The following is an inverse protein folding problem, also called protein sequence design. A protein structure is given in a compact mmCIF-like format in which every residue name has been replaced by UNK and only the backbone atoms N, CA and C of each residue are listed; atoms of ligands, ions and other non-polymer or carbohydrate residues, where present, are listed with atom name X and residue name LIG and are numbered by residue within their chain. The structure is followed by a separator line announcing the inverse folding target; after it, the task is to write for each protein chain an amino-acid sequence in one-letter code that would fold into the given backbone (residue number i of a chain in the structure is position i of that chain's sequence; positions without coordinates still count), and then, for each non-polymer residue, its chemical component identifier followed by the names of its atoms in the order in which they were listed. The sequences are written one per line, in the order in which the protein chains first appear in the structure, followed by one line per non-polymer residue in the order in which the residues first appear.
data_IF_979460610244
#
_entry.id   IF_979460610244
#
_cell.length_a   1.000
_cell.length_b   1.000
_cell.length_c   1.000
_cell.angle_alpha   90.00
_cell.angle_beta   90.00
_cell.angle_gamma   90.00
#
_symmetry.space_group_name_H-M   'P 1'
#
loop_
_entity.id
_entity.type
_entity.pdbx_description
1 polymer ?
#
# COMPACT_ATOMS: atom_id res chain seq x y z
N UNK A 1 18.38 -17.31 -17.93
CA UNK A 1 17.14 -16.95 -17.56
C UNK A 1 16.75 -18.43 -16.86
N UNK A 2 16.48 -18.16 -15.26
CA UNK A 2 16.00 -20.06 -14.59
C UNK A 2 14.72 -19.44 -14.98
N UNK A 3 13.79 -21.17 -15.02
CA UNK A 3 12.51 -21.07 -15.01
C UNK A 3 11.44 -20.77 -14.07
N UNK A 4 10.26 -20.02 -14.14
CA UNK A 4 9.52 -19.51 -13.03
C UNK A 4 9.60 -20.67 -11.91
N UNK A 5 9.23 -22.41 -12.38
CA UNK A 5 8.53 -22.91 -11.75
C UNK A 5 9.87 -23.55 -11.19
N UNK A 6 10.82 -23.61 -11.20
CA UNK A 6 12.05 -23.67 -10.63
C UNK A 6 12.53 -22.86 -9.36
N UNK A 7 12.03 -21.76 -9.69
CA UNK A 7 12.05 -20.20 -8.22
C UNK A 7 10.79 -20.28 -7.73
N UNK A 8 10.02 -21.07 -7.94
CA UNK A 8 8.67 -21.73 -7.00
C UNK A 8 8.97 -22.61 -5.83
N UNK A 9 9.58 -23.77 -6.68
CA UNK A 9 10.06 -24.71 -6.20
C UNK A 9 11.17 -24.42 -4.96
N UNK A 10 12.19 -23.98 -5.22
CA UNK A 10 13.25 -23.56 -4.35
C UNK A 10 12.67 -22.34 -3.04
N UNK A 11 11.76 -21.68 -3.12
CA UNK A 11 10.94 -20.72 -2.76
C UNK A 11 10.44 -21.68 -1.29
N UNK A 12 9.63 -22.74 -2.31
CA UNK A 12 8.85 -23.94 -1.33
C UNK A 12 9.85 -24.37 -0.48
N UNK A 13 10.51 -25.16 -1.05
CA UNK A 13 11.54 -25.98 0.17
C UNK A 13 12.46 -24.60 1.11
N UNK A 14 12.37 -23.59 0.62
CA UNK A 14 12.99 -22.53 1.43
C UNK A 14 12.27 -22.00 3.07
N UNK A 15 10.90 -22.36 2.84
CA UNK A 15 9.56 -22.05 4.28
C UNK A 15 10.62 -22.81 5.13
N UNK A 16 11.19 -23.94 4.92
CA UNK A 16 11.05 -24.33 6.42
C UNK A 16 12.14 -23.62 7.62
N UNK A 17 13.52 -23.37 6.41
CA UNK A 17 14.73 -22.80 6.78
C UNK A 17 14.50 -20.93 7.77
N UNK A 18 13.28 -20.61 7.18
CA UNK A 18 12.48 -19.58 8.34
C UNK A 18 11.87 -20.13 9.38
N UNK A 19 10.96 -20.97 9.51
CA UNK A 19 10.11 -21.91 10.33
C UNK A 19 11.51 -22.09 12.16
N UNK A 20 12.30 -21.67 11.79
CA UNK A 20 13.14 -22.16 13.32
C UNK A 20 13.90 -21.06 13.41
N UNK A 21 14.02 -19.59 13.08
CA UNK A 21 14.60 -18.27 12.96
C UNK A 21 14.01 -18.02 14.36
N UNK A 22 14.85 -17.45 15.13
CA UNK A 22 14.14 -16.89 16.46
C UNK A 22 14.05 -15.36 15.69
N UNK A 23 13.59 -14.48 16.78
CA UNK A 23 13.37 -12.83 16.11
C UNK A 23 14.84 -12.13 16.04
N UNK A 24 15.96 -12.50 16.73
CA UNK A 24 16.96 -11.81 17.15
C UNK A 24 17.58 -12.44 15.72
N UNK A 25 17.68 -13.72 14.71
CA UNK A 25 18.15 -14.09 14.13
C UNK A 25 17.84 -13.50 13.03
N UNK A 26 16.48 -13.45 12.48
CA UNK A 26 15.34 -12.36 11.42
C UNK A 26 15.92 -10.84 11.64
N UNK A 27 16.16 -9.97 12.58
CA UNK A 27 16.93 -8.89 12.98
C UNK A 27 18.11 -8.72 12.39
N UNK A 28 18.92 -9.71 12.85
CA UNK A 28 20.44 -9.33 12.21
C UNK A 28 20.21 -9.44 11.11
N UNK A 29 19.65 -10.39 10.09
CA UNK A 29 19.63 -10.37 9.27
C UNK A 29 19.09 -9.41 8.42
N UNK A 30 17.83 -8.14 8.80
CA UNK A 30 17.41 -7.54 8.13
C UNK A 30 18.30 -6.23 8.35
N UNK A 31 18.68 -6.27 9.40
CA UNK A 31 20.31 -4.87 9.43
C UNK A 31 21.63 -5.06 8.39
N UNK A 32 21.92 -6.80 8.05
CA UNK A 32 22.89 -6.95 7.56
C UNK A 32 22.45 -6.74 5.55
N UNK A 33 21.20 -7.07 5.04
CA UNK A 33 20.66 -6.92 4.42
C UNK A 33 20.19 -5.33 4.19
N UNK A 34 20.37 -3.91 5.04
CA UNK A 34 20.27 -2.90 5.07
C UNK A 34 21.46 -2.07 4.63
N UNK A 35 22.12 -2.74 5.66
CA UNK A 35 24.03 -2.53 5.24
C UNK A 35 24.27 -2.88 3.84
N UNK A 36 23.99 -4.29 3.43
CA UNK A 36 24.63 -4.51 2.28
C UNK A 36 23.52 -3.37 0.81
N UNK A 37 22.05 -2.63 1.26
CA UNK A 37 22.05 -1.94 0.04
C UNK A 37 22.44 -0.66 0.06
N UNK A 38 22.86 0.02 1.03
CA UNK A 38 23.99 0.96 1.26
C UNK A 38 25.76 0.92 0.40
N UNK A 39 25.87 -0.74 0.95
CA UNK A 39 27.34 -0.56 0.22
C UNK A 39 27.26 -0.92 -1.43
N UNK A 40 26.00 -1.49 -1.66
CA UNK A 40 25.74 -1.32 -3.00
C UNK A 40 25.42 -0.55 -3.90
N UNK A 41 25.11 0.77 -2.88
CA UNK A 41 24.21 1.80 -4.17
C UNK A 41 24.82 2.43 -5.01
N UNK A 42 26.28 2.18 -5.52
CA UNK A 42 26.61 2.95 -6.79
C UNK A 42 26.41 1.38 -7.73
N UNK A 43 26.12 0.65 -7.96
CA UNK A 43 25.59 -0.54 -8.60
C UNK A 43 23.88 -0.63 -8.77
N UNK A 44 23.36 -0.45 -7.84
CA UNK A 44 22.20 -0.14 -7.89
C UNK A 44 21.50 1.19 -8.73
N UNK A 45 22.36 2.18 -8.46
CA UNK A 45 22.27 3.64 -9.11
C UNK A 45 22.23 3.07 -10.67
N UNK A 46 23.81 2.51 -11.11
CA UNK A 46 24.00 2.02 -12.84
C UNK A 46 22.94 1.25 -12.74
N UNK A 47 22.56 0.07 -12.39
CA UNK A 47 21.34 -0.46 -13.43
C UNK A 47 20.44 0.17 -13.09
N UNK A 48 19.73 1.20 -12.15
CA UNK A 48 18.42 1.84 -12.22
C UNK A 48 18.70 2.80 -13.07
N UNK A 49 19.54 3.55 -13.67
CA UNK A 49 20.49 4.24 -14.93
C UNK A 49 19.55 3.36 -16.18
N UNK A 50 19.98 2.32 -16.29
CA UNK A 50 19.77 1.52 -17.74
C UNK A 50 18.20 1.53 -17.62
N UNK A 51 17.22 0.79 -16.53
CA UNK A 51 15.81 1.02 -16.55
C UNK A 51 15.57 2.32 -16.75
N UNK A 52 15.90 3.36 -16.20
CA UNK A 52 15.68 4.77 -16.36
C UNK A 52 15.71 5.46 -18.60
N UNK A 53 16.49 4.86 -18.15
CA UNK A 53 17.10 5.37 -19.99
C UNK A 53 15.83 4.59 -21.01
N UNK A 54 16.04 3.33 -20.57
CA UNK A 54 15.03 2.01 -21.61
C UNK A 54 13.41 2.84 -21.42
N UNK A 55 12.97 3.38 -20.27
CA UNK A 55 11.46 3.77 -19.90
C UNK A 55 11.29 5.20 -19.91
N UNK A 56 11.78 6.22 -20.22
CA UNK A 56 11.89 7.41 -20.76
C UNK A 56 10.63 7.85 -21.73
N UNK A 57 10.86 6.95 -22.74
CA UNK A 57 9.84 7.65 -23.74
C UNK A 57 8.86 6.67 -23.98
N UNK A 58 8.16 5.64 -22.75
CA UNK A 58 7.42 4.36 -22.88
C UNK A 58 6.46 4.87 -21.62
N UNK A 59 6.93 4.94 -20.77
CA UNK A 59 6.45 5.38 -19.29
C UNK A 59 5.79 7.00 -18.91
N UNK A 60 4.74 7.13 -17.98
CA UNK A 60 4.14 8.26 -17.91
C UNK A 60 5.71 9.29 -16.81
N UNK A 61 5.33 10.74 -16.94
CA UNK A 61 6.44 11.21 -15.92
C UNK A 61 6.30 10.91 -14.66
N UNK A 62 5.17 10.67 -14.31
CA UNK A 62 4.21 10.33 -12.80
C UNK A 62 5.33 8.23 -12.39
N UNK A 63 5.27 7.40 -13.53
CA UNK A 63 5.64 6.53 -13.28
C UNK A 63 7.42 6.52 -13.52
N UNK A 64 7.81 7.36 -14.53
CA UNK A 64 9.00 7.69 -14.17
C UNK A 64 9.80 8.47 -13.11
N UNK A 65 9.17 8.87 -12.55
CA UNK A 65 9.82 9.52 -11.31
C UNK A 65 9.54 8.48 -10.01
N UNK A 66 8.73 7.29 -10.24
CA UNK A 66 8.26 5.98 -8.80
C UNK A 66 9.71 5.43 -9.65
N UNK A 67 9.82 5.48 -10.78
CA UNK A 67 11.10 4.49 -10.69
C UNK A 67 12.55 4.87 -10.58
N UNK A 68 12.55 6.34 -10.52
CA UNK A 68 14.15 6.67 -10.25
C UNK A 68 14.56 6.41 -9.10
N UNK A 69 15.78 6.23 -8.76
CA UNK A 69 16.49 5.58 -7.88
C UNK A 69 17.42 6.84 -7.49
N UNK A 70 17.92 7.42 -6.50
CA UNK A 70 19.15 8.34 -5.79
C UNK A 70 19.73 7.79 -4.64
N UNK A 71 20.63 8.57 -4.36
CA UNK A 71 21.64 7.31 -2.62
C UNK A 71 20.45 7.87 -1.96
N UNK A 72 19.53 9.32 -1.59
CA UNK A 72 18.74 9.39 -0.47
C UNK A 72 17.18 8.24 -0.90
N UNK A 73 16.66 8.36 -1.59
CA UNK A 73 15.83 6.74 -1.96
C UNK A 73 16.59 5.73 -1.38
N UNK A 74 17.38 5.26 -1.68
CA UNK A 74 18.32 3.76 -1.11
C UNK A 74 18.38 4.23 0.25
N UNK A 75 18.65 4.95 0.95
CA UNK A 75 19.19 5.39 2.08
C UNK A 75 17.65 5.08 2.90
N UNK A 76 16.62 5.63 2.30
CA UNK A 76 15.40 5.74 3.10
C UNK A 76 14.94 3.87 3.03
N UNK A 77 15.42 3.40 1.83
CA UNK A 77 14.80 1.83 1.23
C UNK A 77 15.59 0.91 2.85
N UNK A 78 16.83 1.03 3.07
CA UNK A 78 17.39 0.80 4.27
C UNK A 78 17.16 1.46 5.54
N UNK A 79 17.01 2.35 5.65
CA UNK A 79 15.93 2.56 7.22
C UNK A 79 14.86 2.30 7.19
N UNK A 80 13.82 2.02 5.94
CA UNK A 80 12.63 1.18 6.66
C UNK A 80 12.80 -0.02 6.67
N UNK A 81 13.94 -0.92 6.32
CA UNK A 81 14.34 -2.17 6.41
C UNK A 81 14.76 -2.43 7.99
N UNK A 82 15.41 -1.28 8.78
CA UNK A 82 15.94 -1.40 10.02
C UNK A 82 15.00 -0.72 10.64
N UNK A 83 13.46 -0.25 10.49
CA UNK A 83 12.36 0.10 11.25
C UNK A 83 11.69 -1.45 11.34
N UNK A 84 11.79 -1.91 9.90
CA UNK A 84 11.01 -3.30 10.06
C UNK A 84 11.71 -4.25 11.24
N UNK A 85 12.97 -4.18 11.07
CA UNK A 85 13.64 -4.95 11.81
C UNK A 85 13.66 -4.38 13.76
N UNK A 86 13.49 -3.18 13.86
CA UNK A 86 13.06 -2.34 15.39
C UNK A 86 11.32 -2.90 15.49
N UNK A 87 10.85 -3.65 14.61
CA UNK A 87 9.32 -3.94 15.00
C UNK A 87 9.39 -5.13 16.54
N UNK A 88 7.81 -5.48 16.89
CA UNK A 88 8.12 -6.77 17.64
C UNK A 88 7.74 -7.94 16.49
N UNK A 89 8.42 -9.09 17.28
CA UNK A 89 7.74 -9.96 15.56
C UNK A 89 6.41 -10.65 15.30
N UNK A 90 6.17 -10.65 14.66
CA UNK A 90 4.26 -11.15 14.81
C UNK A 90 4.32 -12.66 15.14
N UNK A 91 5.40 -13.16 14.76
CA UNK A 91 5.19 -14.73 14.59
C UNK A 91 5.18 -15.18 16.27
N UNK A 92 4.25 -16.20 16.09
CA UNK A 92 4.27 -17.42 17.81
C UNK A 92 3.88 -16.17 18.91
N UNK A 93 2.88 -14.99 18.77
CA UNK A 93 1.92 -14.63 19.45
C UNK A 93 0.83 -15.51 19.39
N UNK A 94 -0.07 -15.30 21.22
CA UNK A 94 -0.63 -15.81 21.71
C UNK A 94 -2.33 -14.56 21.12
N UNK A 95 -3.13 -14.97 20.44
CA UNK A 95 -4.47 -14.02 20.11
C UNK A 95 -5.13 -14.52 21.04
N UNK A 96 -5.45 -15.69 21.62
CA UNK A 96 -6.64 -16.12 22.68
C UNK A 96 -5.69 -17.38 23.27
N UNK A 97 -6.18 -17.61 24.89
CA UNK A 97 -6.02 -18.55 25.51
C UNK A 97 -7.18 -19.10 25.93
N UNK A 98 -7.35 -19.78 25.80
CA UNK A 98 -9.28 -20.87 26.87
C UNK A 98 -8.74 -22.06 27.32
N UNK A 99 -8.91 -22.26 28.63
CA UNK A 99 -8.76 -23.67 29.17
C UNK A 99 -10.63 -24.11 29.41
N UNK A 100 -11.19 -25.36 28.37
CA UNK A 100 -12.27 -25.54 28.45
C UNK A 100 -12.64 -26.42 29.76
N UNK A 101 -14.13 -26.63 29.91
CA UNK A 101 -14.45 -27.12 31.39
C UNK A 101 -14.03 -28.66 30.64
N UNK A 102 -13.55 -29.22 29.48
CA UNK A 102 -13.25 -30.81 29.66
C UNK A 102 -11.49 -31.06 30.00
N UNK A 103 -11.01 -29.73 30.14
CA UNK A 103 -9.42 -29.41 30.56
C UNK A 103 -8.61 -29.36 29.14
N UNK A 104 -9.05 -29.68 27.95
CA UNK A 104 -8.79 -29.04 26.69
C UNK A 104 -7.99 -27.41 27.11
N UNK A 105 -6.78 -26.84 26.70
CA UNK A 105 -5.89 -26.01 26.63
C UNK A 105 -5.96 -25.66 25.28
N UNK A 106 -6.73 -24.45 24.83
CA UNK A 106 -6.60 -24.29 23.53
C UNK A 106 -6.03 -22.79 23.22
N UNK A 107 -5.32 -22.45 22.49
CA UNK A 107 -4.29 -21.21 22.06
C UNK A 107 -4.42 -21.07 20.54
N UNK A 108 -4.82 -19.81 20.48
CA UNK A 108 -4.75 -19.25 19.24
C UNK A 108 -3.43 -18.65 18.77
N UNK A 109 -2.52 -19.13 17.67
CA UNK A 109 -1.37 -18.44 17.29
C UNK A 109 -0.89 -17.98 16.45
N UNK A 110 -0.29 -16.89 16.23
CA UNK A 110 -0.23 -16.33 14.91
C UNK A 110 0.88 -17.24 14.29
N UNK A 111 1.05 -17.43 12.86
CA UNK A 111 2.14 -18.14 11.80
C UNK A 111 2.26 -17.40 10.62
N UNK A 112 3.49 -17.64 9.98
CA UNK A 112 3.62 -17.21 8.64
C UNK A 112 2.48 -17.57 7.82
N UNK A 113 2.16 -16.51 6.76
CA UNK A 113 0.93 -17.08 5.83
C UNK A 113 1.83 -18.27 4.96
N UNK A 114 3.40 -18.06 4.51
CA UNK A 114 4.19 -19.34 4.17
C UNK A 114 5.13 -18.65 2.62
N UNK A 115 4.54 -18.71 1.65
CA UNK A 115 5.14 -18.15 0.47
C UNK A 115 4.35 -16.91 -0.14
N UNK A 116 4.96 -15.81 -0.13
CA UNK A 116 4.20 -14.48 -0.51
C UNK A 116 4.64 -13.96 -1.61
N UNK A 117 3.87 -13.63 -2.98
CA UNK A 117 4.60 -13.69 -4.23
C UNK A 117 3.89 -11.80 -4.35
N UNK A 118 4.22 -10.95 -4.84
CA UNK A 118 4.42 -9.54 -5.16
C UNK A 118 4.74 -9.69 -6.62
N UNK A 119 3.58 -9.54 -6.74
CA UNK A 119 3.75 -8.54 -8.53
C UNK A 119 3.32 -7.13 -8.83
N UNK A 120 4.71 -6.31 -9.10
CA UNK A 120 4.73 -5.03 -8.97
C UNK A 120 5.16 -3.98 -10.08
N UNK A 121 4.86 -2.80 -10.61
CA UNK A 121 5.32 -2.16 -11.49
C UNK A 121 5.98 -0.76 -11.01
N UNK A 122 6.96 -0.69 -11.67
CA UNK A 122 7.93 0.91 -11.57
C UNK A 122 7.95 1.14 -10.44
N UNK A 123 8.12 0.46 -9.37
CA UNK A 123 8.65 0.43 -7.72
C UNK A 123 9.60 -0.20 -7.48
N UNK A 124 11.34 0.02 -7.72
CA UNK A 124 12.16 -0.55 -7.28
C UNK A 124 12.14 -0.59 -5.56
N UNK A 125 11.81 0.65 -4.76
CA UNK A 125 11.60 0.03 -3.44
C UNK A 125 10.78 -1.04 -2.72
N UNK A 126 9.52 -1.02 -3.60
CA UNK A 126 8.94 -2.35 -2.83
C UNK A 126 9.67 -3.49 -3.00
N UNK A 127 10.91 -3.90 -3.71
CA UNK A 127 11.27 -4.82 -3.52
C UNK A 127 12.40 -4.71 -1.91
N UNK A 128 12.70 -4.25 -1.80
CA UNK A 128 13.01 -4.00 -0.62
C UNK A 128 12.25 -4.39 0.96
N UNK A 129 11.15 -3.61 0.76
CA UNK A 129 10.26 -3.66 1.44
C UNK A 129 9.25 -4.91 1.72
N UNK A 130 8.74 -5.20 0.73
CA UNK A 130 8.43 -6.81 0.69
C UNK A 130 9.11 -7.68 1.13
N UNK A 131 10.76 -7.97 0.69
CA UNK A 131 11.63 -8.77 1.24
C UNK A 131 11.58 -8.15 2.70
N UNK A 132 11.92 -7.39 3.22
CA UNK A 132 11.79 -7.39 4.81
C UNK A 132 10.54 -7.55 5.86
N UNK A 133 9.57 -7.10 4.89
CA UNK A 133 8.24 -7.27 5.82
C UNK A 133 8.02 -8.64 5.38
N UNK A 134 8.27 -9.80 4.51
CA UNK A 134 8.16 -11.07 4.32
C UNK A 134 8.86 -11.92 5.48
N UNK A 135 10.76 -11.48 5.22
CA UNK A 135 11.40 -12.04 6.06
C UNK A 135 11.20 -11.67 7.58
N UNK A 136 10.85 -10.63 8.13
CA UNK A 136 10.10 -10.38 9.43
C UNK A 136 9.11 -11.29 9.88
N UNK A 137 8.09 -11.30 9.17
CA UNK A 137 6.70 -12.22 9.41
C UNK A 137 6.80 -13.76 9.10
N UNK A 138 8.27 -14.34 8.78
CA UNK A 138 8.95 -15.53 8.51
C UNK A 138 7.99 -16.05 7.38
N UNK A 139 7.67 -15.46 6.07
CA UNK A 139 7.20 -15.70 4.93
C UNK A 139 8.38 -15.72 4.14
N UNK A 140 8.62 -16.66 3.15
CA UNK A 140 9.29 -16.68 1.81
C UNK A 140 8.95 -15.48 0.82
N UNK A 141 9.70 -14.49 0.22
CA UNK A 141 9.18 -13.66 -0.67
C UNK A 141 9.40 -14.18 -2.13
N UNK A 142 8.59 -14.23 -3.23
CA UNK A 142 8.69 -13.90 -4.85
C UNK A 142 8.41 -12.68 -5.41
N UNK A 143 8.88 -12.20 -5.72
CA UNK A 143 8.89 -10.75 -6.41
C UNK A 143 8.70 -10.74 -8.07
N UNK A 144 7.77 -10.40 -8.36
CA UNK A 144 8.18 -10.23 -9.59
C UNK A 144 7.62 -8.53 -10.47
N UNK A 145 8.36 -8.42 -10.90
CA UNK A 145 8.49 -6.52 -11.33
C UNK A 145 8.16 -6.89 -12.96
N UNK A 146 7.72 -5.49 -13.22
CA UNK A 146 7.50 -4.80 -14.43
C UNK A 146 9.05 -4.80 -15.23
N UNK A 147 9.03 -5.03 -16.80
CA UNK A 147 9.75 -4.69 -17.67
C UNK A 147 11.17 -3.73 -17.30
N UNK A 148 10.09 -2.58 -17.13
CA UNK A 148 10.78 -1.03 -16.79
C UNK A 148 11.25 -1.25 -15.46
N UNK A 149 11.46 -2.08 -14.60
CA UNK A 149 12.04 -2.36 -13.19
C UNK A 149 12.91 -3.09 -12.82
N UNK A 150 13.03 -4.25 -13.84
CA UNK A 150 13.88 -5.29 -13.67
C UNK A 150 15.20 -5.21 -13.13
N UNK A 151 16.17 -4.35 -13.85
CA UNK A 151 17.79 -4.37 -13.61
C UNK A 151 17.62 -3.62 -12.18
N UNK A 152 16.99 -2.82 -12.06
CA UNK A 152 16.85 -1.89 -10.47
C UNK A 152 16.36 -2.88 -9.48
N UNK A 153 15.25 -3.70 -9.67
CA UNK A 153 14.99 -5.00 -8.77
C UNK A 153 16.21 -6.15 -8.77
N UNK A 154 16.85 -6.56 -9.63
CA UNK A 154 17.81 -7.97 -9.72
C UNK A 154 18.50 -7.18 -9.31
N UNK A 155 19.23 -5.74 -8.85
CA UNK A 155 20.65 -4.86 -8.41
C UNK A 155 20.17 -5.18 -6.46
N UNK A 156 19.14 -4.87 -6.72
CA UNK A 156 18.42 -4.54 -5.21
C UNK A 156 18.61 -5.78 -4.38
N UNK A 157 17.56 -6.76 -4.97
CA UNK A 157 17.98 -8.42 -4.65
C UNK A 157 19.07 -9.04 -4.53
N UNK A 158 19.82 -8.46 -5.04
CA UNK A 158 21.41 -9.58 -5.08
C UNK A 158 21.79 -8.74 -4.21
N UNK A 159 21.98 -6.96 -3.68
CA UNK A 159 22.18 -6.60 -2.10
C UNK A 159 21.38 -7.48 -1.11
N UNK A 160 20.22 -7.36 -0.68
CA UNK A 160 19.24 -8.28 0.08
C UNK A 160 20.47 -9.60 0.35
N UNK A 161 20.63 -10.16 -0.96
CA UNK A 161 20.45 -12.26 -0.78
C UNK A 161 22.33 -11.61 -0.26
N UNK A 162 23.02 -10.90 -0.23
CA UNK A 162 24.24 -10.81 0.17
C UNK A 162 24.40 -10.52 1.82
N UNK A 163 23.40 -9.47 2.02
CA UNK A 163 22.97 -9.51 3.73
C UNK A 163 22.95 -10.79 4.12
N UNK A 164 21.59 -11.84 3.65
CA UNK A 164 21.94 -12.92 4.13
C UNK A 164 22.44 -13.95 4.18
N UNK A 165 23.42 -13.86 3.34
CA UNK A 165 24.53 -15.12 3.37
C UNK A 165 25.42 -14.32 4.18
N UNK A 166 26.18 -13.23 4.39
CA UNK A 166 26.66 -12.73 5.69
C UNK A 166 26.05 -13.38 6.99
N UNK A 167 24.77 -13.92 7.31
CA UNK A 167 24.05 -14.31 8.40
C UNK A 167 23.66 -15.62 8.51
N UNK A 168 24.29 -16.52 7.14
CA UNK A 168 24.11 -17.79 7.48
C UNK A 168 22.51 -17.96 6.47
N UNK A 169 22.19 -17.25 6.63
CA UNK A 169 20.48 -17.54 6.04
C UNK A 169 20.58 -18.01 4.76
N UNK A 170 19.28 -18.96 4.47
CA UNK A 170 19.25 -19.56 3.07
C UNK A 170 18.47 -18.28 2.41
N UNK A 171 19.39 -17.88 1.01
CA UNK A 171 19.47 -16.84 0.18
C UNK A 171 17.82 -17.15 -0.61
N UNK A 172 17.39 -18.69 -0.77
CA UNK A 172 16.22 -18.10 -1.50
C UNK A 172 14.84 -18.22 -0.78
N UNK A 173 15.08 -17.38 0.07
CA UNK A 173 14.06 -16.93 1.20
C UNK A 173 13.01 -15.67 0.35
N UNK A 174 14.49 -15.05 -0.39
CA UNK A 174 14.13 -13.86 -1.45
C UNK A 174 14.27 -14.65 -2.50
N UNK A 175 13.43 -14.40 -3.81
CA UNK A 175 13.15 -14.80 -5.01
C UNK A 175 12.90 -13.75 -6.08
N UNK A 176 13.51 -13.49 -7.15
CA UNK A 176 13.07 -12.53 -8.42
C UNK A 176 12.85 -13.40 -9.24
N UNK A 177 11.57 -13.38 -10.09
CA UNK A 177 11.39 -13.75 -10.95
C UNK A 177 11.83 -13.07 -12.10
N UNK A 178 13.25 -13.79 -13.45
CA UNK A 178 13.79 -13.01 -14.25
C UNK A 178 12.75 -12.99 -15.41
N UNK A 179 11.61 -14.05 -15.52
CA UNK A 179 11.36 -13.61 -16.67
C UNK A 179 10.27 -12.56 -16.62
N UNK A 180 9.97 -11.28 -17.48
CA UNK A 180 9.35 -10.42 -17.17
C UNK A 180 8.13 -10.20 -18.33
N UNK A 181 7.88 -11.27 -18.89
CA UNK A 181 6.51 -11.46 -19.60
C UNK A 181 4.81 -11.68 -19.54
N UNK A 182 4.34 -10.81 -19.18
CA UNK A 182 3.00 -11.70 -19.25
C UNK A 182 2.58 -12.79 -18.59
N UNK A 183 3.32 -13.97 -19.36
CA UNK A 183 3.09 -15.62 -19.04
C UNK A 183 3.21 -15.50 -17.73
N UNK A 184 4.85 -14.98 -17.08
CA UNK A 184 5.28 -15.27 -15.68
C UNK A 184 4.80 -14.92 -14.68
N UNK A 185 3.95 -13.58 -14.86
CA UNK A 185 2.62 -12.75 -13.68
C UNK A 185 1.28 -14.58 -13.98
N UNK A 186 0.90 -14.63 -15.09
CA UNK A 186 -0.57 -15.67 -14.81
C UNK A 186 0.56 -17.02 -14.30
N UNK A 187 2.00 -17.75 -14.64
CA UNK A 187 1.93 -18.52 -13.77
C UNK A 187 2.13 -18.37 -12.50
N UNK A 188 2.44 -16.96 -12.12
CA UNK A 188 2.37 -16.68 -10.14
C UNK A 188 1.06 -16.86 -9.70
N UNK A 189 0.21 -16.30 -10.62
CA UNK A 189 -1.50 -16.34 -10.36
C UNK A 189 -2.15 -17.62 -10.11
N UNK A 190 -1.08 -18.67 -11.02
CA UNK A 190 -2.11 -19.80 -11.18
C UNK A 190 -0.99 -21.22 -10.18
N UNK A 191 -0.18 -20.69 -9.52
CA UNK A 191 0.70 -21.48 -8.69
C UNK A 191 0.67 -21.72 -7.73
N UNK A 192 -1.20 -22.70 -7.41
CA UNK A 192 -1.38 -23.41 -6.57
C UNK A 192 -0.67 -24.38 -5.82
N UNK A 193 -0.32 -24.56 -4.76
CA UNK A 193 0.34 -25.41 -4.00
C UNK A 193 2.04 -24.81 -3.75
N UNK A 194 2.41 -23.84 -4.33
CA UNK A 194 3.79 -22.91 -4.28
C UNK A 194 3.22 -21.92 -3.55
N UNK A 195 2.57 -20.78 -3.91
CA UNK A 195 1.96 -19.51 -4.04
C UNK A 195 0.56 -19.77 -2.57
N UNK A 196 1.03 -19.21 -1.50
CA UNK A 196 0.09 -19.10 -0.39
C UNK A 196 -0.68 -17.86 -0.17
N UNK A 197 -0.05 -16.62 -0.91
CA UNK A 197 -0.29 -15.27 -0.60
C UNK A 197 -0.51 -14.41 -2.29
N UNK A 198 -1.15 -13.78 -2.85
CA UNK A 198 -1.01 -13.22 -3.96
C UNK A 198 -1.04 -11.63 -3.26
N UNK A 199 0.24 -10.66 -3.90
CA UNK A 199 -0.06 -9.55 -3.30
C UNK A 199 -0.08 -8.32 -4.80
N UNK A 200 -1.13 -7.91 -5.82
CA UNK A 200 -0.61 -7.05 -6.80
C UNK A 200 -0.17 -5.28 -5.96
N UNK A 201 0.78 -4.70 -6.83
CA UNK A 201 1.20 -3.94 -6.52
C UNK A 201 1.46 -2.97 -7.87
N UNK A 202 0.25 -2.19 -8.49
CA UNK A 202 0.39 -2.07 -9.73
C UNK A 202 -1.12 -0.96 -10.15
N UNK A 203 -1.01 -0.43 -11.39
CA UNK A 203 -2.23 0.25 -12.01
C UNK A 203 -3.26 -0.93 -12.21
N UNK A 204 -4.88 -0.22 -12.11
CA UNK A 204 -5.81 -0.94 -11.69
C UNK A 204 -6.20 -2.13 -12.53
N UNK A 205 -5.09 -2.19 -14.13
CA UNK A 205 -4.89 -3.10 -15.39
C UNK A 205 -4.58 -4.36 -14.51
N UNK A 206 -3.05 -4.23 -13.63
CA UNK A 206 -2.87 -5.19 -13.23
C UNK A 206 -3.71 -5.83 -12.21
N UNK A 207 -4.20 -4.81 -10.83
CA UNK A 207 -4.85 -5.49 -9.69
C UNK A 207 -6.18 -5.92 -10.35
N UNK A 208 -6.86 -5.73 -11.32
CA UNK A 208 -8.00 -6.25 -12.12
C UNK A 208 -7.14 -7.86 -12.72
N UNK A 209 -6.77 -8.08 -13.61
CA UNK A 209 -6.00 -9.02 -13.69
C UNK A 209 -5.93 -10.07 -13.02
N UNK A 210 -5.49 -9.55 -11.89
CA UNK A 210 -4.70 -10.41 -10.54
C UNK A 210 -6.15 -10.86 -9.96
N UNK A 211 -7.14 -10.01 -9.19
CA UNK A 211 -8.61 -10.42 -8.71
C UNK A 211 -9.43 -11.25 -9.77
N UNK A 212 -9.14 -11.45 -11.14
CA UNK A 212 -10.17 -12.24 -12.40
C UNK A 212 -9.17 -13.62 -12.75
N UNK A 213 -8.16 -13.50 -12.28
CA UNK A 213 -7.63 -14.65 -12.65
C UNK A 213 -6.69 -15.94 -11.99
N UNK A 214 -6.67 -15.40 -10.92
CA UNK A 214 -5.88 -15.86 -9.51
C UNK A 214 -6.36 -16.81 -9.13
N UNK A 215 -5.76 -18.41 -9.18
CA UNK A 215 -6.02 -18.97 -8.63
C UNK A 215 -5.54 -19.26 -7.23
N UNK A 216 -4.94 -18.28 -6.93
CA UNK A 216 -4.57 -18.24 -5.61
C UNK A 216 -5.04 -17.38 -4.76
N UNK A 217 -4.78 -17.42 -3.21
CA UNK A 217 -5.64 -16.38 -2.24
C UNK A 217 -4.89 -14.91 -3.29
N UNK A 218 -5.53 -13.73 -2.93
CA UNK A 218 -5.01 -12.73 -3.49
C UNK A 218 -5.49 -11.50 -2.62
N UNK A 219 -4.69 -10.65 -1.90
CA UNK A 219 -5.01 -9.12 -1.39
C UNK A 219 -5.25 -8.00 -2.04
N UNK A 220 -6.12 -7.92 -2.51
CA UNK A 220 -6.54 -6.34 -3.66
C UNK A 220 -6.03 -5.34 -2.99
N UNK A 221 -5.20 -4.63 -3.60
CA UNK A 221 -4.33 -3.08 -3.11
C UNK A 221 -5.25 -2.90 -3.91
N UNK A 222 -6.33 -1.72 -3.74
CA UNK A 222 -6.84 -0.54 -4.56
C UNK A 222 -6.66 0.73 -5.12
N UNK A 223 -6.97 0.94 -6.22
CA UNK A 223 -6.84 2.82 -6.70
C UNK A 223 -7.75 3.16 -5.57
N UNK A 224 -7.32 4.38 -5.58
CA UNK A 224 -7.60 5.41 -4.31
C UNK A 224 -8.39 6.67 -4.86
N UNK A 225 -10.07 6.64 -4.75
CA UNK A 225 -10.68 7.89 -4.97
C UNK A 225 -10.93 8.50 -3.91
N UNK A 226 -9.93 8.43 -2.95
CA UNK A 226 -10.07 9.72 -1.68
C UNK A 226 -11.21 10.66 -1.59
N UNK A 227 -11.93 10.81 -0.93
CA UNK A 227 -12.84 11.80 -0.54
C UNK A 227 -12.55 12.62 0.44
N UNK A 228 -12.77 14.20 0.41
CA UNK A 228 -12.45 15.26 1.72
C UNK A 228 -14.27 15.81 1.86
N UNK A 229 -14.92 15.48 2.91
CA UNK A 229 -15.96 16.37 2.84
C UNK A 229 -15.70 17.45 3.66
N UNK A 230 -16.00 18.79 3.31
CA UNK A 230 -15.84 20.11 4.37
C UNK A 230 -17.79 20.17 4.77
N UNK A 231 -17.45 20.19 6.02
CA UNK A 231 -19.15 20.49 6.49
C UNK A 231 -19.59 22.09 6.86
N UNK A 232 -20.51 21.89 7.11
CA UNK A 232 -20.88 23.52 7.16
C UNK A 232 -20.40 23.55 9.01
N UNK A 233 -20.11 23.17 9.80
CA UNK A 233 -19.40 23.35 11.23
C UNK A 233 -17.85 23.55 11.18
N UNK A 234 -17.25 23.23 9.66
CA UNK A 234 -16.09 22.88 9.69
C UNK A 234 -15.20 24.54 9.81
N UNK A 235 -13.78 24.28 10.80
CA UNK A 235 -12.87 25.47 10.04
C UNK A 235 -12.48 25.57 9.06
N UNK A 236 -12.69 26.68 7.84
CA UNK A 236 -12.28 26.70 6.43
C UNK A 236 -10.78 26.87 6.82
N UNK A 237 -10.13 27.17 7.35
CA UNK A 237 -8.34 27.43 7.24
C UNK A 237 -8.12 26.22 7.59
N UNK A 238 -8.96 25.00 8.54
CA UNK A 238 -8.15 23.94 8.61
C UNK A 238 -8.30 23.26 7.09
N UNK A 239 -9.82 23.21 6.89
CA UNK A 239 -10.16 22.41 5.68
C UNK A 239 -9.42 23.13 4.02
N UNK A 240 -9.16 23.92 4.46
CA UNK A 240 -8.17 24.85 2.79
C UNK A 240 -6.53 23.86 3.58
N UNK A 241 -6.08 23.82 4.05
CA UNK A 241 -4.59 23.30 4.33
C UNK A 241 -4.69 21.79 4.15
N UNK A 242 -5.47 21.31 4.72
CA UNK A 242 -5.84 19.55 4.66
C UNK A 242 -6.03 18.92 3.41
N UNK A 243 -7.00 20.10 2.45
CA UNK A 243 -7.26 19.78 0.80
C UNK A 243 -6.39 20.02 0.15
N UNK A 244 -5.66 21.31 0.38
CA UNK A 244 -4.63 21.57 -0.56
C UNK A 244 -3.40 20.37 -0.01
N UNK A 245 -3.05 19.83 1.52
CA UNK A 245 -1.83 18.75 1.73
C UNK A 245 -2.68 17.68 0.57
N UNK A 246 -3.54 17.04 0.83
CA UNK A 246 -4.45 16.22 0.51
C UNK A 246 -3.72 16.02 -1.10
N UNK A 247 -4.52 16.79 -2.07
CA UNK A 247 -4.40 16.72 -2.89
C UNK A 247 -2.66 17.24 -3.73
N UNK A 248 -2.35 18.13 -2.97
CA UNK A 248 -0.95 19.09 -4.00
C UNK A 248 0.16 18.12 -3.45
N UNK A 249 0.41 17.76 -2.35
CA UNK A 249 1.86 17.17 -1.49
C UNK A 249 2.39 16.26 -2.23
N UNK A 250 1.59 15.54 -2.93
CA UNK A 250 2.04 14.01 -3.46
C UNK A 250 1.08 13.35 -4.65
N UNK A 251 0.76 13.71 -5.94
CA UNK A 251 -0.40 13.26 -6.75
C UNK A 251 -0.12 11.19 -7.00
N UNK A 252 0.85 10.82 -7.31
CA UNK A 252 1.22 9.56 -7.73
C UNK A 252 0.77 8.48 -6.44
N UNK A 253 -0.13 8.62 -5.80
CA UNK A 253 -0.11 7.86 -4.60
C UNK A 253 -1.74 7.50 -4.34
N UNK A 254 -2.50 6.79 -4.16
CA UNK A 254 -3.86 6.15 -3.52
C UNK A 254 -4.41 7.00 -3.16
N UNK A 255 -3.82 7.56 -1.63
CA UNK A 255 -4.44 8.43 -0.76
C UNK A 255 -4.20 9.84 -0.72
N UNK A 256 -4.13 10.54 -2.08
CA UNK A 256 -4.09 11.62 -3.03
C UNK A 256 -5.56 12.07 -2.49
N UNK A 257 -6.59 12.90 -2.51
CA UNK A 257 -7.76 13.44 -2.37
C UNK A 257 -7.37 13.51 -4.31
N UNK A 258 -8.77 13.01 -4.68
CA UNK A 258 -9.76 13.03 -6.12
C UNK A 258 -10.64 13.79 -5.93
N UNK A 259 -11.73 13.82 -4.80
CA UNK A 259 -12.99 14.71 -4.61
C UNK A 259 -12.74 15.25 -3.88
N UNK A 260 -13.76 16.64 -3.72
CA UNK A 260 -13.65 17.41 -2.30
C UNK A 260 -15.25 17.55 -2.48
N UNK A 261 -15.58 17.48 -1.34
CA UNK A 261 -17.25 17.90 -1.04
C UNK A 261 -17.67 18.70 -0.35
N UNK A 262 -18.21 19.74 -0.25
CA UNK A 262 -18.37 20.64 0.21
C UNK A 262 -20.03 20.78 0.62
N UNK A 263 -20.31 21.57 2.13
CA UNK A 263 -21.60 21.59 2.22
C UNK A 263 -22.05 22.82 1.74
N UNK A 264 -23.10 22.93 1.43
CA UNK A 264 -24.07 24.27 0.86
C UNK A 264 -23.92 25.11 1.27
N UNK A 265 -23.85 25.03 3.34
CA UNK A 265 -24.05 26.48 3.25
C UNK A 265 -22.55 27.35 3.68
N UNK A 266 -21.34 26.39 3.36
CA UNK A 266 -20.36 27.49 3.41
C UNK A 266 -19.23 27.06 1.88
N UNK A 267 -20.11 26.90 1.03
CA UNK A 267 -19.44 26.48 -0.33
C UNK A 267 -19.19 28.10 -0.94
N UNK A 268 -20.28 28.73 -0.62
CA UNK A 268 -19.82 30.27 -1.15
C UNK A 268 -18.93 31.23 -0.50
N UNK A 269 -18.28 30.53 0.62
CA UNK A 269 -16.87 31.11 1.38
C UNK A 269 -16.08 29.85 1.17
N UNK A 270 -15.68 28.74 1.26
CA UNK A 270 -15.02 27.88 1.43
C UNK A 270 -14.21 28.06 -0.79
N UNK A 271 -15.11 27.53 -1.44
CA UNK A 271 -15.01 27.33 -2.93
C UNK A 271 -13.75 28.44 -3.53
N UNK A 272 -14.26 29.72 -3.25
CA UNK A 272 -13.60 30.96 -3.45
C UNK A 272 -11.99 31.03 -2.67
N UNK A 273 -11.78 30.28 -1.62
CA UNK A 273 -10.65 30.13 -0.80
C UNK A 273 -9.77 28.98 -1.62
N UNK A 274 -10.46 27.99 -1.88
CA UNK A 274 -9.80 26.12 -2.19
C UNK A 274 -9.49 26.82 -3.77
N UNK A 275 -10.12 27.82 -4.68
CA UNK A 275 -9.94 28.08 -6.26
C UNK A 275 -8.35 28.72 -5.94
N UNK A 276 -8.33 29.87 -4.86
CA UNK A 276 -7.58 31.05 -5.23
C UNK A 276 -6.17 29.54 -4.69
N UNK A 277 -6.42 28.83 -3.46
CA UNK A 277 -5.00 28.72 -3.21
C UNK A 277 -4.57 27.35 -4.77
N UNK A 278 -5.27 26.67 -5.02
CA UNK A 278 -4.76 25.00 -5.61
C UNK A 278 -4.72 25.55 -7.24
N UNK A 279 -5.48 26.89 -7.97
CA UNK A 279 -5.26 27.20 -9.10
C UNK A 279 -4.51 28.26 -9.29
N UNK A 280 -3.85 28.90 -8.06
CA UNK A 280 -2.71 30.01 -8.21
C UNK A 280 -2.12 30.37 -9.50
N UNK A 281 -1.90 31.06 -10.76
CA UNK A 281 -0.98 30.03 -11.60
C UNK A 281 0.50 30.86 -11.09
N UNK A 282 0.75 31.22 -10.08
CA UNK A 282 2.30 31.25 -9.73
C UNK A 282 3.04 30.04 -9.12
N UNK A 283 2.03 28.88 -9.25
CA UNK A 283 2.45 27.63 -8.34
C UNK A 283 2.95 27.27 -9.50
N UNK A 284 4.28 26.68 -9.34
CA UNK A 284 4.47 25.35 -10.36
C UNK A 284 3.95 24.50 -11.62
N UNK A 285 2.85 24.20 -10.61
CA UNK A 285 1.54 23.33 -11.37
C UNK A 285 0.62 23.50 -10.62
N UNK A 286 -0.30 24.31 -11.15
CA UNK A 286 -1.80 24.91 -10.62
C UNK A 286 -2.40 23.45 -11.03
N UNK A 287 -3.56 23.29 -9.53
CA UNK A 287 -4.36 22.45 -9.70
C UNK A 287 -5.43 22.91 -10.90
N UNK A 288 -6.03 22.33 -11.43
CA UNK A 288 -7.63 22.24 -12.39
C UNK A 288 -8.57 21.69 -11.57
N UNK A 289 -9.78 22.38 -11.56
CA UNK A 289 -11.34 21.97 -10.73
C UNK A 289 -12.28 21.15 -11.76
N UNK A 290 -12.71 20.35 -11.71
CA UNK A 290 -13.72 19.63 -12.04
C UNK A 290 -14.55 20.22 -10.93
N UNK A 291 -15.95 20.97 -11.60
CA UNK A 291 -16.88 21.04 -10.98
C UNK A 291 -18.75 21.25 -11.14
N UNK A 292 -19.23 20.80 -10.25
CA UNK A 292 -20.73 20.43 -10.44
C UNK A 292 -21.28 21.37 -10.88
N UNK A 293 -22.88 21.51 -11.05
CA UNK A 293 -23.48 23.13 -11.39
C UNK A 293 -23.90 23.82 -10.54
N UNK A 294 -22.98 23.37 -9.38
CA UNK A 294 -23.93 24.54 -8.33
C UNK A 294 -22.23 25.05 -7.66
N UNK A 295 -21.36 24.38 -7.59
CA UNK A 295 -19.50 24.89 -7.49
C UNK A 295 -19.32 25.93 -8.81
N UNK A 296 -19.89 25.35 -10.02
CA UNK A 296 -20.06 26.57 -11.07
C UNK A 296 -20.61 27.67 -10.96
N UNK A 297 -21.51 27.92 -9.95
CA UNK A 297 -22.43 28.60 -10.15
C UNK A 297 -21.43 29.93 -8.95
N UNK A 298 -20.41 29.46 -8.32
CA UNK A 298 -19.99 30.05 -7.38
C UNK A 298 -18.31 30.46 -8.18
N UNK A 299 -17.69 29.49 -8.07
CA UNK A 299 -16.18 29.64 -8.75
C UNK A 299 -16.66 29.31 -10.50
N UNK A 300 -15.18 29.79 -11.04
CA UNK A 300 -14.64 29.29 -12.39
C UNK A 300 -14.30 28.18 -12.47
N UNK A 301 -14.32 27.39 -13.07
CA UNK A 301 -13.37 26.07 -13.40
C UNK A 301 -14.00 25.14 -14.86
N UNK A 302 -13.73 23.95 -14.87
CA UNK A 302 -14.14 22.92 -16.01
C UNK A 302 -15.81 22.11 -15.80
N UNK A 303 -16.48 22.17 -15.95
CA UNK A 303 -17.92 21.26 -15.80
C UNK A 303 -17.01 19.76 -15.89
N UNK A 304 -17.67 19.53 -14.47
CA UNK A 304 -17.67 17.84 -14.08
C UNK A 304 -18.92 17.04 -15.09
N UNK A 305 -18.47 15.97 -15.31
CA UNK A 305 -19.15 14.37 -15.81
C UNK A 305 -19.42 13.65 -14.46
N UNK A 306 -20.12 12.84 -14.93
CA UNK A 306 -20.00 11.39 -13.92
C UNK A 306 -19.33 10.86 -13.74
N UNK A 307 -18.45 10.41 -14.39
CA UNK A 307 -17.27 9.39 -14.51
C UNK A 307 -16.16 10.10 -13.98
N UNK A 308 -16.02 11.86 -13.62
CA UNK A 308 -14.67 12.52 -12.82
C UNK A 308 -14.50 12.03 -11.16
N UNK A 309 -16.08 11.34 -11.03
CA UNK A 309 -15.97 11.38 -9.73
C UNK A 309 -15.52 9.78 -9.40
N UNK A 310 -15.63 8.90 -9.94
CA UNK A 310 -15.09 7.65 -10.65
C UNK A 310 -13.96 7.30 -10.91
N UNK A 311 -13.06 8.55 -10.97
CA UNK A 311 -11.67 8.79 -11.57
C UNK A 311 -10.72 9.08 -10.73
N UNK A 312 -9.66 7.86 -10.65
CA UNK A 312 -8.12 8.48 -9.92
C UNK A 312 -7.34 8.82 -10.91
N UNK A 313 -7.29 10.17 -10.72
CA UNK A 313 -6.70 11.43 -11.77
C UNK A 313 -4.93 11.08 -11.75
N UNK A 314 -4.57 10.99 -10.31
CA UNK A 314 -3.13 11.04 -10.37
C UNK A 314 -2.64 11.94 -10.78
N UNK A 315 -3.29 13.06 -10.94
CA UNK A 315 -2.73 14.30 -11.43
C UNK A 315 -3.47 15.99 -10.50
N UNK A 316 -2.87 17.55 -10.80
CA UNK A 316 -3.32 18.39 -10.62
C UNK A 316 -4.65 18.65 -10.69
N UNK A 317 -5.65 17.46 -10.79
CA UNK A 317 -7.14 17.91 -10.84
C UNK A 317 -7.98 16.84 -9.15
N UNK A 318 -8.97 17.82 -9.14
CA UNK A 318 -9.84 17.54 -8.45
C UNK A 318 -11.01 18.00 -8.38
N UNK A 319 -11.93 16.99 -8.48
CA UNK A 319 -13.36 16.97 -8.69
C UNK A 319 -13.68 17.60 -7.77
N UNK A 320 -14.87 18.88 -7.63
CA UNK A 320 -15.68 19.50 -6.27
C UNK A 320 -17.34 18.97 -6.58
N UNK A 321 -17.66 18.45 -5.61
CA UNK A 321 -19.39 18.67 -5.48
C UNK A 321 -19.90 19.25 -4.01
N UNK A 322 -20.98 20.13 -4.59
CA UNK A 322 -21.67 20.87 -3.45
C UNK A 322 -22.92 19.69 -3.47
N UNK A 323 -22.77 19.62 -1.87
CA UNK A 323 -24.09 18.85 -0.77
C UNK A 323 -24.67 19.70 0.02
N UNK A 324 -26.09 18.84 -0.30
CA UNK A 324 -27.13 19.71 1.26
C UNK A 324 -26.32 19.53 2.44
N UNK A 325 -26.06 18.05 3.15
CA UNK A 325 -25.52 17.58 3.87
C UNK A 325 -24.67 16.52 4.09
N UNK A 326 -24.12 15.93 5.45
CA UNK A 326 -23.62 14.99 5.90
C UNK A 326 -23.99 13.74 5.32
N UNK A 327 -25.53 13.42 5.14
CA UNK A 327 -25.82 12.33 4.25
C UNK A 327 -25.60 12.07 3.36
N UNK A 328 -26.07 13.13 2.41
CA UNK A 328 -25.23 13.30 0.62
C UNK A 328 -23.89 13.01 0.84
N UNK A 329 -23.31 13.71 1.20
CA UNK A 329 -21.96 13.36 1.46
C UNK A 329 -21.42 12.00 1.55
N UNK A 330 -22.19 11.17 2.40
CA UNK A 330 -22.27 9.80 2.88
C UNK A 330 -22.74 8.76 1.66
N UNK A 331 -23.70 9.30 0.98
CA UNK A 331 -24.33 8.54 0.33
C UNK A 331 -23.57 8.25 -1.45
N UNK A 332 -22.87 9.96 -1.81
CA UNK A 332 -21.89 10.31 -2.70
C UNK A 332 -20.67 9.16 -2.35
N UNK A 333 -20.11 9.37 -1.12
CA UNK A 333 -18.78 8.34 -1.07
C UNK A 333 -19.20 7.05 -1.22
N UNK A 334 -20.33 6.30 -0.81
CA UNK A 334 -20.93 4.91 -1.08
C UNK A 334 -20.68 4.48 -2.26
N UNK A 335 -21.16 5.75 -3.25
CA UNK A 335 -21.38 5.20 -4.51
C UNK A 335 -20.13 5.42 -5.64
N UNK A 336 -19.13 6.41 -5.41
CA UNK A 336 -18.01 6.55 -6.04
C UNK A 336 -16.38 6.17 -5.14
N UNK A 337 -16.81 6.03 -4.20
CA UNK A 337 -15.35 5.87 -3.11
C UNK A 337 -14.90 4.45 -3.64
N UNK A 338 -13.49 4.09 -4.17
CA UNK A 338 -13.14 2.74 -3.86
C UNK A 338 -12.58 2.30 -2.33
N UNK A 339 -13.77 3.14 -1.12
CA UNK A 339 -13.43 2.65 -0.17
C UNK A 339 -11.94 2.79 0.79
N UNK A 340 -11.24 3.29 -0.02
CA UNK A 340 -9.91 3.68 0.68
C UNK A 340 -9.74 4.23 1.84
N UNK A 341 -9.37 5.97 1.65
CA UNK A 341 -9.47 6.93 3.05
C UNK A 341 -10.12 8.21 2.55
N UNK A 342 -10.74 8.54 3.55
CA UNK A 342 -11.83 9.37 3.37
C UNK A 342 -11.84 10.61 4.70
N UNK A 343 -12.17 11.79 4.49
CA UNK A 343 -11.87 12.55 5.63
C UNK A 343 -13.20 13.19 5.64
N UNK A 344 -13.59 13.80 7.02
CA UNK A 344 -14.47 15.20 7.16
C UNK A 344 -13.49 16.12 7.57
N UNK A 345 -14.32 17.51 7.46
CA UNK A 345 -13.65 18.36 8.39
C UNK A 345 -14.91 19.08 9.13
N UNK A 346 -15.05 19.06 10.23
CA UNK A 346 -16.09 19.15 11.18
C UNK A 346 -15.41 19.42 12.67
N UNK A 347 -16.06 20.67 13.08
CA UNK A 347 -16.03 21.12 15.08
C UNK A 347 -17.21 20.46 15.39
N UNK A 348 -17.88 19.71 14.62
CA UNK A 348 -19.43 18.66 15.26
C UNK A 348 -19.27 17.40 15.47
N UNK A 349 -19.06 17.36 16.93
CA UNK A 349 -19.09 15.58 17.21
C UNK A 349 -19.95 14.74 17.18
N UNK A 350 -21.33 15.09 16.71
CA UNK A 350 -22.33 13.99 16.01
C UNK A 350 -22.21 13.98 14.46
N UNK A 351 -21.34 15.07 14.27
CA UNK A 351 -21.67 14.56 12.51
C UNK A 351 -20.29 14.18 12.38
N UNK A 352 -19.77 14.09 13.28
CA UNK A 352 -17.93 13.59 13.24
C UNK A 352 -18.26 12.04 13.24
N UNK A 353 -19.39 12.01 14.44
CA UNK A 353 -19.30 10.26 14.81
C UNK A 353 -20.72 9.79 13.78
N UNK A 354 -21.35 10.02 12.99
CA UNK A 354 -21.87 9.70 12.09
C UNK A 354 -21.68 9.37 11.06
N UNK A 355 -20.28 9.94 10.30
CA UNK A 355 -19.88 9.88 9.38
C UNK A 355 -18.48 8.89 9.43
N UNK A 356 -17.79 8.65 10.90
CA UNK A 356 -17.06 7.65 10.98
C UNK A 356 -17.85 6.73 10.87
N UNK A 357 -18.95 6.47 11.24
CA UNK A 357 -19.74 4.87 11.65
C UNK A 357 -20.40 4.63 10.05
N UNK A 358 -20.60 5.65 9.50
CA UNK A 358 -21.55 4.94 8.37
C UNK A 358 -20.69 5.19 6.98
N UNK A 359 -19.76 5.87 7.05
CA UNK A 359 -18.40 5.40 6.02
C UNK A 359 -17.63 4.51 6.13
N UNK A 360 -17.79 3.68 5.26
CA UNK A 360 -17.22 2.11 4.89
C UNK A 360 -16.11 2.21 4.71
N UNK A 361 -14.89 3.04 4.32
CA UNK A 361 -13.82 3.12 3.79
C UNK A 361 -12.46 2.04 5.13
N UNK A 362 -11.41 1.83 4.05
CA UNK A 362 -10.07 1.70 4.98
C UNK A 362 -9.78 2.63 6.04
N UNK A 363 -9.80 3.53 5.63
CA UNK A 363 -9.54 4.87 6.20
C UNK A 363 -10.42 5.58 6.80
N UNK A 364 -10.55 6.40 7.87
CA UNK A 364 -11.47 7.44 7.82
C UNK A 364 -11.37 8.32 9.08
N UNK A 365 -10.95 9.56 8.39
CA UNK A 365 -10.61 10.84 9.31
C UNK A 365 -11.20 11.69 9.86
N UNK A 366 -11.06 12.29 10.47
CA UNK A 366 -11.90 13.74 10.91
C UNK A 366 -10.60 14.94 11.15
N UNK A 367 -10.98 16.23 10.62
CA UNK A 367 -10.06 16.81 10.36
C UNK A 367 -8.53 16.38 10.44
N UNK A 368 -8.19 15.58 9.49
CA UNK A 368 -7.01 15.12 9.29
C UNK A 368 -7.03 14.71 7.66
N UNK A 369 -5.42 15.13 7.00
CA UNK A 369 -5.45 14.67 5.68
C UNK A 369 -5.54 12.99 5.39
N UNK A 370 -6.21 12.46 4.11
CA UNK A 370 -5.95 11.29 4.19
C UNK A 370 -4.92 10.80 3.31
N UNK A 371 -3.91 11.49 3.79
CA UNK A 371 -2.11 11.28 3.31
C UNK A 371 -1.46 10.55 4.35
N UNK A 372 -2.23 10.51 5.32
CA UNK A 372 -1.70 10.05 6.21
C UNK A 372 -2.02 8.54 6.40
N UNK A 373 -2.61 7.72 5.50
CA UNK A 373 -2.74 6.37 5.08
C UNK A 373 -1.49 5.65 4.25
N UNK A 374 -0.80 5.49 5.35
CA UNK A 374 0.76 4.73 4.83
C UNK A 374 1.03 4.06 5.93
N UNK A 375 2.06 3.23 5.38
CA UNK A 375 2.45 2.63 6.80
C UNK A 375 3.76 2.93 7.90
N UNK A 376 4.94 4.44 6.97
CA UNK A 376 5.39 4.62 7.49
C UNK A 376 4.90 5.37 9.02
N UNK A 377 3.71 6.21 8.71
CA UNK A 377 2.70 7.22 9.30
C UNK A 377 2.03 6.36 10.45
N UNK A 378 1.20 5.21 10.24
CA UNK A 378 0.71 4.22 11.19
C UNK A 378 1.72 3.57 11.51
N UNK A 379 3.36 3.13 11.85
CA UNK A 379 4.23 3.02 12.42
C UNK A 379 4.58 1.58 12.18
N UNK A 380 4.15 1.24 10.74
CA UNK A 380 4.46 0.13 10.25
C UNK A 380 5.80 -0.39 9.51
N UNK A 381 6.20 0.58 9.89
CA UNK A 381 8.28 1.22 8.83
C UNK A 381 7.92 0.75 7.87
N UNK A 382 7.31 -0.24 6.89
CA UNK A 382 7.40 -0.54 5.49
C UNK A 382 5.96 -0.69 5.64
N UNK A 383 5.58 -0.71 4.35
CA UNK A 383 3.99 -1.20 3.81
C UNK A 383 4.06 -2.50 2.57
N UNK A 384 3.15 -3.26 2.59
CA UNK A 384 2.74 -4.15 1.28
C UNK A 384 2.08 -3.74 0.58
N UNK A 385 1.17 -2.32 0.92
CA UNK A 385 0.39 -1.83 0.13
C UNK A 385 -0.72 -1.60 1.04
N UNK A 386 -2.10 -0.82 0.75
CA UNK A 386 -3.24 -0.56 1.07
C UNK A 386 -4.29 -1.61 0.23
N UNK A 387 -5.19 -1.99 1.31
CA UNK A 387 -6.13 -2.91 0.77
C UNK A 387 -7.30 -2.31 1.13
N UNK A 388 -8.51 -2.25 -0.14
CA UNK A 388 -9.46 -1.65 0.17
C UNK A 388 -10.61 -3.39 0.44
N UNK A 389 -10.14 -4.50 0.50
CA UNK A 389 -11.14 -5.71 0.75
C UNK A 389 -11.27 -5.80 2.25
N UNK A 390 -12.35 -6.44 2.60
CA UNK A 390 -12.80 -6.64 4.01
C UNK A 390 -12.26 -7.95 4.87
N UNK A 391 -12.22 -9.16 3.56
CA UNK A 391 -11.81 -10.34 4.25
C UNK A 391 -9.83 -10.06 4.14
N UNK A 392 -9.90 -10.66 5.49
CA UNK A 392 -8.04 -10.83 5.94
C UNK A 392 -7.71 -9.70 6.46
N UNK A 393 -7.33 -8.41 4.93
CA UNK A 393 -6.45 -7.42 5.41
C UNK A 393 -7.20 -6.30 5.13
N UNK A 394 -7.51 -5.06 5.67
CA UNK A 394 -7.96 -3.92 5.18
C UNK A 394 -7.03 -2.63 5.43
N UNK A 395 -6.67 -1.36 4.86
CA UNK A 395 -6.00 -0.42 5.14
C UNK A 395 -4.27 -0.91 5.07
N UNK A 396 -3.57 0.16 5.29
CA UNK A 396 -1.94 -0.17 5.17
C UNK A 396 -1.53 -1.70 5.87
N UNK A 397 -1.08 -2.42 5.13
CA UNK A 397 -0.62 -3.86 5.51
C UNK A 397 0.50 -3.73 5.56
N UNK A 398 0.82 -3.85 6.81
CA UNK A 398 2.71 -4.55 7.81
C UNK A 398 2.55 -5.91 8.47
N UNK A 399 3.42 -6.15 9.33
CA UNK A 399 3.92 -7.27 9.40
C UNK A 399 2.76 -8.04 9.90
N UNK A 400 1.85 -7.57 10.52
CA UNK A 400 0.50 -8.51 11.25
C UNK A 400 -0.17 -9.25 10.16
N UNK A 401 -0.68 -8.44 8.93
CA UNK A 401 -1.50 -8.58 7.93
C UNK A 401 -0.71 -10.16 6.96
N UNK A 402 0.49 -10.46 7.00
CA UNK A 402 1.35 -11.37 6.65
C UNK A 402 1.52 -12.36 7.60
N UNK A 403 0.84 -12.47 8.72
CA UNK A 403 0.05 -13.65 9.34
C UNK A 403 -1.02 -14.21 9.37
N UNK A 404 -1.25 -15.38 9.25
CA UNK A 404 -2.59 -16.25 9.43
C UNK A 404 -2.48 -16.62 11.23
N UNK A 405 -3.33 -17.80 11.50
CA UNK A 405 -3.43 -18.47 13.04
C UNK A 405 -3.18 -19.84 12.80
N UNK A 406 -2.82 -20.72 13.92
CA UNK A 406 -3.27 -22.19 14.16
C UNK A 406 -3.33 -22.15 15.53
N UNK A 407 -4.08 -23.37 15.84
CA UNK A 407 -4.57 -24.24 17.04
C UNK A 407 -3.82 -24.70 17.59
N UNK A 408 -3.24 -24.40 18.58
CA UNK A 408 -2.66 -25.25 19.16
C UNK A 408 -3.25 -25.62 20.50
N UNK A 409 -3.55 -27.11 20.95
CA UNK A 409 -4.51 -27.57 21.89
C UNK A 409 -3.54 -28.66 22.54
N UNK A 410 -3.25 -28.55 23.86
CA UNK A 410 -2.90 -29.73 24.77
C UNK A 410 -4.14 -30.05 25.86
N UNK A 411 -4.20 -31.15 25.85
CA UNK A 411 -4.72 -32.30 26.69
C UNK A 411 -3.82 -33.41 27.37
N UNK A 412 -4.74 -34.01 28.58
CA UNK A 412 -4.24 -35.32 28.96
C UNK A 412 -4.91 -36.35 28.82
N UNK A 413 -5.29 -36.79 27.54
CA UNK A 413 -6.34 -37.63 27.09
C UNK A 413 -8.06 -37.84 26.98
N UNK A 414 -8.03 -36.63 27.22
CA UNK A 414 -9.37 -35.72 26.77
C UNK A 414 -9.58 -36.82 25.39
N UNK A 415 -11.09 -37.81 25.41
CA UNK A 415 -11.65 -38.04 24.33
C UNK A 415 -13.56 -37.53 24.37
N UNK A 416 -13.94 -37.53 22.52
CA UNK A 416 -15.39 -36.89 22.52
C UNK A 416 -16.04 -38.08 22.44
#
# INVERSE_FOLDING_TARGET
MKETKCILQEAKAAVSSLAVLKSEEKNKALLAMADALIADTSSILCENKKDMDAAKDTISSVMLDRLKLDESRIRAMADGIRAVAALPDPVGRILSDETRPNGLHIQKVSVPMGVIAIIYESRPNVTSDAAALALKSGNVCVLRTGKEAFHSAFSIVTALKKGLHSCGINEQVINLIEDTSRKSALDLMRAVGFIDLLIPRGGAGLIKACVEQALVPCIQTGTGICHIYVDKDADLSMALRIVENAKMSRLSVCNAAEVCLVHRDVAKKFLPMLQKSLCDPSREHPAKLLLDKEALSIIDGTPADENDFDTEFLDYILAVHVVSDVNEAIAHIASHSTHHSESIITQNEQTAALFTTLVDSAAVYVNASTRFTDGGEFGLGCEMGISTQKLHARGPMGLRELTAYKYVITGNGQTR
#
